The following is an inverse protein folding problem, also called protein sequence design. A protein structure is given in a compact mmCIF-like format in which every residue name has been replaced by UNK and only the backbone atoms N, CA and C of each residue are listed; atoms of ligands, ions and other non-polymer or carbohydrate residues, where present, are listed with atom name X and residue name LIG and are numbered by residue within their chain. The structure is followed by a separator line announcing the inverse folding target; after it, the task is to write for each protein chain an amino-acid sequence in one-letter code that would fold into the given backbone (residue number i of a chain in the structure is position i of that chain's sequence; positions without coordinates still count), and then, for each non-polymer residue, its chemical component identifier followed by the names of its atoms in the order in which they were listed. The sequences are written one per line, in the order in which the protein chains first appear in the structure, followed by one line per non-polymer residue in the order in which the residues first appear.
data_IF_355076804203
#
_entry.id   IF_355076804203
#
_cell.length_a   1.000
_cell.length_b   1.000
_cell.length_c   1.000
_cell.angle_alpha   90.00
_cell.angle_beta   90.00
_cell.angle_gamma   90.00
#
_symmetry.space_group_name_H-M   'P 1'
#
loop_
_entity.id
_entity.type
_entity.pdbx_description
1 polymer ?
#
# COMPACT_ATOMS: atom_id res chain seq x y z
N UNK A 1 -5.36 4.40 17.85
CA UNK A 1 -5.33 4.77 16.92
C UNK A 1 -4.13 5.62 16.12
N UNK A 2 -4.03 5.33 14.66
CA UNK A 2 -3.24 5.31 13.98
C UNK A 2 -2.99 6.95 12.86
N UNK A 3 -1.59 7.28 12.44
CA UNK A 3 -1.57 8.40 11.58
C UNK A 3 -0.43 8.20 10.48
N UNK A 4 -1.21 8.57 9.71
CA UNK A 4 -0.32 8.18 8.31
C UNK A 4 0.69 9.74 8.36
N UNK A 5 2.34 9.27 8.34
CA UNK A 5 3.06 10.22 8.55
C UNK A 5 4.05 10.15 6.82
N UNK A 6 3.69 11.17 6.00
CA UNK A 6 4.33 11.12 4.30
C UNK A 6 5.86 11.22 4.32
N UNK A 7 6.38 10.50 3.74
CA UNK A 7 7.69 9.44 3.76
C UNK A 7 8.50 11.11 2.64
N UNK A 8 9.32 11.71 3.73
CA UNK A 8 10.11 12.22 3.03
C UNK A 8 11.61 11.73 2.95
N UNK A 9 12.79 12.42 2.87
CA UNK A 9 14.17 12.39 2.66
C UNK A 9 14.60 12.46 4.16
N UNK A 10 14.03 13.03 5.00
CA UNK A 10 14.04 13.09 6.25
C UNK A 10 13.82 11.75 6.77
N UNK A 11 12.93 11.25 6.99
CA UNK A 11 12.31 9.78 7.16
C UNK A 11 12.74 8.53 6.79
N UNK A 12 13.63 8.84 5.75
CA UNK A 12 13.90 7.40 5.06
C UNK A 12 14.76 6.37 6.00
N UNK A 13 15.40 7.23 6.98
CA UNK A 13 16.25 6.54 7.81
C UNK A 13 15.00 4.46 8.51
N UNK A 14 13.80 5.16 8.59
CA UNK A 14 13.20 4.38 9.23
C UNK A 14 12.99 3.33 9.02
N UNK A 15 13.30 3.15 7.38
CA UNK A 15 12.70 1.66 6.56
C UNK A 15 13.62 0.70 7.63
N UNK A 16 14.92 1.22 7.49
CA UNK A 16 15.82 0.16 8.97
C UNK A 16 15.51 -0.58 9.84
N UNK A 17 14.32 0.28 10.97
CA UNK A 17 13.56 0.20 11.89
C UNK A 17 12.61 -0.94 11.86
N UNK A 18 12.23 -0.87 10.62
CA UNK A 18 11.30 -2.25 9.84
C UNK A 18 11.49 -3.51 10.06
N UNK A 19 12.96 -3.54 9.39
CA UNK A 19 13.89 -4.86 8.82
C UNK A 19 14.38 -5.37 10.77
N UNK A 20 14.78 -4.17 11.82
CA UNK A 20 15.23 -4.80 12.43
C UNK A 20 14.16 -5.76 13.46
N UNK A 21 13.17 -4.47 13.23
CA UNK A 21 12.34 -4.58 14.94
C UNK A 21 11.44 -5.81 14.17
N UNK A 22 11.14 -5.93 12.95
CA UNK A 22 10.04 -7.22 12.40
C UNK A 22 10.29 -8.26 11.70
N UNK A 23 11.45 -7.68 10.95
CA UNK A 23 12.10 -8.85 9.96
C UNK A 23 11.90 -8.41 8.45
N UNK A 24 11.42 -7.82 8.98
CA UNK A 24 10.35 -7.41 7.49
C UNK A 24 11.60 -6.65 6.18
N UNK A 25 11.73 -7.62 5.17
CA UNK A 25 13.07 -6.79 3.96
C UNK A 25 12.13 -5.35 3.29
N UNK A 26 12.48 -4.81 3.34
CA UNK A 26 12.06 -3.51 2.79
C UNK A 26 13.09 -3.21 1.33
N UNK A 27 13.76 -3.93 1.46
CA UNK A 27 14.68 -3.44 -0.27
C UNK A 27 13.67 -3.35 -1.57
N UNK A 28 12.63 -4.36 -1.25
CA UNK A 28 11.78 -5.00 -2.20
C UNK A 28 11.07 -3.55 -2.28
N UNK A 29 10.82 -2.76 -1.85
CA UNK A 29 9.91 -1.47 -1.72
C UNK A 29 10.99 -0.19 -2.14
N UNK A 30 11.85 -0.37 -2.13
CA UNK A 30 13.10 0.86 -2.12
C UNK A 30 12.53 1.71 -3.17
N UNK A 31 12.42 1.34 -4.42
CA UNK A 31 12.27 1.70 -5.78
C UNK A 31 10.49 2.26 -5.65
N UNK A 32 9.84 1.92 -4.79
CA UNK A 32 8.55 2.44 -4.97
C UNK A 32 8.36 3.80 -3.86
N UNK A 33 10.06 4.44 -3.24
CA UNK A 33 9.90 5.42 -1.92
C UNK A 33 10.13 6.75 -3.62
N UNK A 34 10.70 6.86 -4.50
CA UNK A 34 11.11 7.60 -5.29
C UNK A 34 10.31 7.51 -6.54
N UNK A 35 10.15 8.87 -6.87
CA UNK A 35 8.93 8.73 -8.31
C UNK A 35 9.65 7.71 -9.06
N UNK A 36 9.59 6.76 -10.06
CA UNK A 36 9.75 6.35 -11.32
C UNK A 36 10.15 7.40 -12.31
N UNK A 37 10.66 7.56 -13.12
CA UNK A 37 11.25 8.35 -14.20
C UNK A 37 9.29 8.83 -15.27
N UNK A 38 8.86 7.13 -15.18
CA UNK A 38 7.30 7.83 -15.80
C UNK A 38 5.67 8.23 -14.77
N UNK A 39 6.71 8.33 -13.34
CA UNK A 39 5.60 8.16 -12.29
C UNK A 39 4.90 9.88 -12.44
N UNK A 40 4.26 10.00 -12.37
CA UNK A 40 2.92 11.21 -12.58
C UNK A 40 2.79 11.56 -11.06
N UNK A 41 2.25 10.78 -10.31
CA UNK A 41 2.28 11.21 -9.09
C UNK A 41 2.42 9.58 -8.21
N UNK A 42 3.20 10.04 -7.03
CA UNK A 42 3.67 9.08 -6.07
C UNK A 42 3.62 9.31 -4.87
N UNK A 43 2.43 8.65 -3.80
CA UNK A 43 2.87 9.15 -1.85
C UNK A 43 3.00 8.13 -1.44
N UNK A 44 3.72 8.17 -0.96
CA UNK A 44 4.20 7.32 0.23
C UNK A 44 4.40 7.77 1.87
N UNK A 45 3.02 6.21 2.65
CA UNK A 45 2.89 7.18 4.24
C UNK A 45 3.47 5.92 5.01
N UNK A 46 4.13 6.34 5.97
CA UNK A 46 4.42 5.62 7.24
C UNK A 46 3.32 5.24 7.94
N UNK A 47 2.35 4.06 7.88
CA UNK A 47 1.36 4.16 9.32
C UNK A 47 2.33 3.81 10.30
N UNK A 48 1.60 4.76 11.52
CA UNK A 48 2.39 5.40 12.94
C UNK A 48 1.37 5.28 14.09
N UNK A 49 1.86 4.57 15.26
CA UNK A 49 0.58 4.56 16.06
C UNK A 49 1.89 5.05 17.48
N UNK A 50 1.06 5.92 17.79
CA UNK A 50 1.94 6.57 19.19
C UNK A 50 3.30 7.01 18.51
N UNK A 51 4.70 6.20 19.31
CA UNK A 51 5.79 6.29 18.56
C UNK A 51 6.45 5.45 17.94
N UNK A 52 5.48 4.43 17.29
CA UNK A 52 5.79 3.48 16.81
C UNK A 52 5.64 3.25 15.33
N UNK A 53 6.73 2.84 14.22
CA UNK A 53 6.25 2.70 13.24
C UNK A 53 5.64 1.02 12.70
N UNK A 54 4.43 1.01 12.16
CA UNK A 54 3.97 -0.65 12.21
C UNK A 54 3.72 -1.10 10.61
N UNK A 55 3.89 0.11 9.85
CA UNK A 55 3.58 -0.25 8.46
C UNK A 55 3.68 0.73 7.55
N UNK A 56 3.61 0.70 6.44
CA UNK A 56 3.52 1.50 5.13
C UNK A 56 2.53 1.46 4.03
N UNK A 57 2.46 2.63 2.96
CA UNK A 57 0.48 2.81 2.47
C UNK A 57 1.28 3.46 1.36
N UNK A 58 0.85 3.12 0.24
CA UNK A 58 1.50 4.26 -1.12
C UNK A 58 0.53 4.20 -2.37
N UNK A 59 0.53 5.20 -2.88
CA UNK A 59 -0.35 5.08 -3.85
C UNK A 59 0.73 5.78 -5.24
N UNK A 60 0.51 5.11 -6.34
CA UNK A 60 1.42 5.22 -7.37
C UNK A 60 0.23 5.64 -8.74
N UNK A 61 0.87 6.74 -9.47
CA UNK A 61 0.21 6.68 -11.17
C UNK A 61 1.88 6.79 -11.77
N UNK A 62 1.32 6.01 -13.25
CA UNK A 62 2.79 7.04 -14.19
C UNK A 62 1.65 7.36 -15.26
N UNK A 63 2.35 8.55 -16.04
CA UNK A 63 1.54 9.40 -17.21
C UNK A 63 0.59 8.96 -18.11
N UNK A 64 1.15 7.28 -18.53
CA UNK A 64 0.79 6.45 -19.84
C UNK A 64 -0.45 5.40 -19.34
N UNK A 65 -1.09 5.77 -17.73
CA UNK A 65 -1.49 4.83 -17.39
C UNK A 65 -3.30 5.21 -16.84
N UNK A 66 -4.61 4.90 -17.25
CA UNK A 66 -5.35 5.26 -16.81
C UNK A 66 -5.83 4.59 -15.16
N UNK A 67 -4.91 4.23 -14.86
CA UNK A 67 -5.42 3.83 -13.07
C UNK A 67 -4.01 3.66 -12.21
N UNK A 68 -4.05 3.72 -11.13
CA UNK A 68 -2.93 3.65 -10.20
C UNK A 68 -2.81 2.45 -8.93
N UNK A 69 -1.94 1.86 -8.68
CA UNK A 69 -1.07 1.32 -8.08
C UNK A 69 -1.17 1.46 -6.50
N UNK A 70 -2.10 0.75 -5.63
CA UNK A 70 -2.35 0.73 -4.12
C UNK A 70 -1.31 -0.55 -3.06
N UNK A 71 -0.53 -0.38 -2.41
CA UNK A 71 0.44 -1.09 -1.83
C UNK A 71 0.87 -0.94 -0.50
N UNK A 72 0.23 -1.91 0.48
CA UNK A 72 0.29 -1.51 1.78
C UNK A 72 0.98 -2.54 2.60
N UNK A 73 1.49 -2.41 3.96
CA UNK A 73 1.81 -3.78 4.73
C UNK A 73 1.79 -3.52 6.11
N UNK A 74 1.33 -4.18 6.57
CA UNK A 74 1.27 -4.10 8.26
C UNK A 74 2.24 -4.93 8.90
N UNK A 75 4.11 -4.15 9.10
CA UNK A 75 4.54 -5.39 9.79
C UNK A 75 4.87 -5.76 11.16
N UNK A 76 4.29 -4.56 12.00
CA UNK A 76 3.78 -5.63 13.46
C UNK A 76 2.66 -5.82 13.45
N UNK A 77 2.84 -7.44 13.46
CA UNK A 77 1.50 -8.59 14.16
C UNK A 77 0.92 -8.04 15.03
N UNK A 78 1.01 -7.30 16.09
CA UNK A 78 -0.03 -6.88 16.62
C UNK A 78 -1.27 -6.03 16.17
N UNK A 79 -0.70 -5.47 15.29
CA UNK A 79 -1.55 -4.39 14.96
C UNK A 79 -2.55 -4.73 13.65
N UNK A 80 -2.37 -6.09 13.18
CA UNK A 80 -3.24 -6.64 11.94
C UNK A 80 -4.24 -7.32 12.74
N UNK A 81 -5.70 -6.76 11.68
CA UNK A 81 -7.14 -7.37 11.90
C UNK A 81 -7.35 -6.58 12.91
N UNK A 82 -7.48 -5.14 12.81
CA UNK A 82 -7.90 -4.58 13.95
C UNK A 82 -8.39 -2.96 12.85
N UNK A 83 -8.49 -3.43 11.47
CA UNK A 83 -9.14 -2.59 11.13
C UNK A 83 -8.03 -1.47 10.25
N UNK A 84 -6.99 -1.32 11.04
CA UNK A 84 -6.03 -0.61 10.40
C UNK A 84 -5.84 -0.26 8.93
N UNK A 85 -5.62 -1.21 8.43
CA UNK A 85 -5.48 -1.08 6.58
C UNK A 85 -6.51 -0.59 6.14
N UNK A 86 -7.77 -1.07 6.28
CA UNK A 86 -9.15 -0.41 6.22
C UNK A 86 -9.03 0.70 6.55
N UNK A 87 -8.79 1.22 7.26
CA UNK A 87 -8.49 2.55 7.77
C UNK A 87 -7.66 3.65 6.73
N UNK A 88 -6.22 3.23 6.87
CA UNK A 88 -5.50 3.67 6.00
C UNK A 88 -5.46 3.39 4.44
N UNK A 89 -6.14 2.50 4.00
CA UNK A 89 -6.58 2.69 2.71
C UNK A 89 -8.02 3.51 2.37
N UNK A 90 -8.76 3.91 2.96
CA UNK A 90 -9.71 4.77 2.71
C UNK A 90 -9.22 6.13 3.22
N UNK A 91 -8.26 6.27 3.80
CA UNK A 91 -7.63 7.92 4.11
C UNK A 91 -6.97 8.14 3.03
N UNK A 92 -6.16 7.12 2.17
CA UNK A 92 -5.75 7.26 1.19
C UNK A 92 -6.25 7.87 -0.42
N UNK A 93 -7.29 7.29 -0.61
CA UNK A 93 -8.30 7.06 -1.53
C UNK A 93 -8.85 8.39 -1.29
N UNK A 94 -9.42 8.49 -0.10
CA UNK A 94 -9.74 10.27 0.25
C UNK A 94 -9.46 11.37 0.07
N UNK A 95 -8.02 11.35 0.75
CA UNK A 95 -7.16 12.21 0.36
C UNK A 95 -5.86 12.22 -1.08
N UNK A 96 -5.57 11.73 -1.41
CA UNK A 96 -5.10 11.75 -2.75
C UNK A 96 -5.70 11.65 -4.58
N UNK A 97 -6.71 10.33 -4.05
CA UNK A 97 -7.13 10.24 -5.63
C UNK A 97 -7.53 11.42 -6.08
N UNK A 98 -8.30 12.70 -5.32
CA UNK A 98 -9.05 13.84 -6.09
C UNK A 98 -7.51 14.33 -6.54
N UNK A 99 -6.71 14.42 -6.29
CA UNK A 99 -5.62 14.56 -7.19
C UNK A 99 -5.02 14.18 -8.41
N UNK A 100 -5.43 13.05 -8.49
CA UNK A 100 -5.18 11.70 -9.62
C UNK A 100 -5.87 12.15 -10.77
N UNK A 101 -5.58 11.95 -12.14
CA UNK A 101 -6.13 12.09 -13.21
C UNK A 101 -6.77 10.30 -13.35
N UNK A 102 -7.17 9.93 -12.53
CA UNK A 102 -8.35 8.48 -12.53
C UNK A 102 -8.41 8.27 -11.18
N UNK A 103 -10.01 7.19 -11.60
CA UNK A 103 -10.45 6.80 -11.07
C UNK A 103 -10.92 5.31 -10.54
N UNK A 104 -9.29 4.91 -10.70
CA UNK A 104 -9.54 3.36 -10.89
C UNK A 104 -7.84 3.25 -10.06
N UNK A 105 -8.38 2.00 -9.14
CA UNK A 105 -7.10 1.70 -8.33
C UNK A 105 -6.78 0.52 -8.43
N UNK A 106 -5.85 -0.36 -8.90
CA UNK A 106 -5.60 -1.50 -8.64
C UNK A 106 -4.25 -2.22 -7.76
N UNK A 107 -4.68 -3.51 -7.28
CA UNK A 107 -3.57 -3.71 -6.37
C UNK A 107 -3.38 -5.21 -6.79
N UNK A 108 -2.55 -5.63 -6.40
CA UNK A 108 -2.40 -7.52 -6.76
C UNK A 108 -1.88 -8.22 -4.62
N UNK A 109 -2.72 -9.68 -4.75
CA UNK A 109 -2.20 -9.99 -3.92
C UNK A 109 -2.17 -11.41 -3.91
N UNK A 110 -1.67 -12.11 -3.14
CA UNK A 110 -1.44 -13.03 -3.16
C UNK A 110 -3.04 -13.99 -2.90
N UNK A 111 -3.19 -15.22 -3.72
CA UNK A 111 -4.49 -15.32 -3.21
C UNK A 111 -4.37 -16.45 -1.88
N UNK A 112 -3.56 -16.48 -1.68
CA UNK A 112 -3.62 -17.34 -0.25
C UNK A 112 -3.60 -16.32 1.12
N UNK A 113 -3.23 -15.06 0.68
CA UNK A 113 -3.16 -14.31 1.86
C UNK A 113 -5.16 -14.10 2.07
N UNK A 114 -5.79 -14.55 2.65
CA UNK A 114 -7.00 -14.26 2.71
C UNK A 114 -7.61 -13.21 3.41
N UNK A 115 -6.44 -12.70 4.61
CA UNK A 115 -7.08 -11.98 5.65
C UNK A 115 -6.75 -10.73 4.95
N UNK A 116 -5.74 -10.04 3.85
CA UNK A 116 -5.44 -9.12 3.26
C UNK A 116 -6.48 -8.84 2.52
N UNK A 117 -6.95 -9.95 1.26
CA UNK A 117 -8.46 -10.22 0.82
C UNK A 117 -9.23 -9.64 1.31
N UNK A 118 -9.79 -9.56 2.64
CA UNK A 118 -10.96 -9.55 3.33
C UNK A 118 -10.91 -8.09 3.50
N UNK A 119 -10.18 -7.62 3.77
CA UNK A 119 -9.62 -5.91 4.46
C UNK A 119 -9.63 -5.31 3.05
N UNK A 120 -9.23 -5.77 2.24
CA UNK A 120 -9.36 -5.27 0.85
C UNK A 120 -10.52 -5.07 -0.20
N UNK A 121 -11.33 -6.24 -0.09
CA UNK A 121 -12.73 -6.01 0.06
C UNK A 121 -13.72 -5.37 0.79
N UNK A 122 -13.00 -4.53 2.11
CA UNK A 122 -13.86 -4.07 3.05
C UNK A 122 -13.75 -2.42 2.50
N UNK A 123 -12.84 -2.32 1.74
CA UNK A 123 -12.53 -0.61 1.50
C UNK A 123 -13.25 -0.30 0.27
N UNK A 124 -13.62 -1.80 -0.81
CA UNK A 124 -14.59 -2.18 -1.90
C UNK A 124 -14.02 -2.31 -3.07
N UNK A 125 -12.29 -2.90 -2.78
CA UNK A 125 -11.90 -3.45 -4.14
C UNK A 125 -12.79 -4.96 -4.32
N UNK A 126 -12.62 -5.11 -5.58
CA UNK A 126 -13.20 -6.59 -6.65
C UNK A 126 -11.98 -6.86 -7.00
N UNK A 127 -12.38 -8.15 -6.98
CA UNK A 127 -11.24 -9.15 -8.12
C UNK A 127 -11.65 -9.14 -9.43
N UNK A 128 -10.66 -8.78 -10.17
CA UNK A 128 -11.02 -8.68 -11.64
C UNK A 128 -10.00 -9.89 -12.23
N UNK A 129 -9.16 -10.59 -11.93
CA UNK A 129 -8.77 -11.59 -12.46
C UNK A 129 -7.65 -12.38 -11.35
N UNK A 130 -7.20 -13.66 -11.86
CA UNK A 130 -6.21 -14.53 -11.35
C UNK A 130 -5.47 -14.69 -12.42
N UNK A 131 -3.97 -14.99 -11.63
CA UNK A 131 -3.07 -15.43 -12.57
C UNK A 131 -1.94 -16.20 -11.53
N UNK A 132 -0.93 -16.92 -12.35
CA UNK A 132 0.28 -17.43 -11.75
C UNK A 132 1.42 -16.69 -12.36
N UNK A 133 2.40 -16.09 -11.05
CA UNK A 133 3.29 -15.18 -11.86
C UNK A 133 4.83 -16.41 -10.93
N UNK A 134 5.73 -16.86 -11.43
CA UNK A 134 6.54 -17.24 -10.67
C UNK A 134 6.67 -18.03 -10.10
N UNK A 135 5.36 -19.58 -10.24
CA UNK A 135 5.08 -20.21 -9.25
C UNK A 135 3.67 -19.49 -8.29
N UNK A 136 3.70 -18.74 -8.27
CA UNK A 136 2.63 -18.08 -7.27
C UNK A 136 1.40 -17.34 -7.65
N UNK A 137 0.18 -18.12 -7.36
CA UNK A 137 -1.51 -17.39 -7.32
C UNK A 137 -1.61 -16.12 -7.04
N UNK A 138 -1.62 -15.36 -7.84
CA UNK A 138 -1.76 -14.06 -7.79
C UNK A 138 -3.26 -13.11 -7.86
N UNK A 139 -4.17 -12.67 -6.99
CA UNK A 139 -5.32 -12.10 -7.63
C UNK A 139 -4.88 -10.18 -7.80
N UNK A 140 -5.69 -10.03 -8.61
CA UNK A 140 -5.53 -8.32 -9.15
C UNK A 140 -6.96 -8.13 -8.25
N UNK A 141 -6.96 -7.07 -7.72
CA UNK A 141 -8.18 -6.34 -7.28
C UNK A 141 -8.42 -4.93 -8.18
N UNK A 142 -9.59 -4.30 -8.12
CA UNK A 142 -9.73 -2.59 -8.40
C UNK A 142 -11.11 -2.31 -7.32
N UNK A 143 -10.49 -1.45 -6.99
CA UNK A 143 -11.48 -0.03 -7.00
C UNK A 143 -11.83 0.76 -8.03
N UNK A 144 -13.01 1.40 -8.42
CA UNK A 144 -13.16 2.44 -8.78
C UNK A 144 -14.35 3.59 -8.52
N UNK A 145 -14.09 4.23 -8.62
CA UNK A 145 -14.88 5.45 -8.05
C UNK A 145 -16.59 5.72 -8.62
#
# INVERSE_FOLDING_TARGET
MFDLEQVCNENLSYYSGYEEAFGTDLKQYQSRIYPTKDAQYLRWYHIKTEDKYIGAIWLESVSTDDFAVLGIFIADKDYRNKGIGTKAIDSVIKNDLPYMHTNKIFLRVRAENERAIKCYNKSGFIETRRYEKNGLNVIEMMYEV
#
